data_IF_939675352010
#
_entry.id   IF_939675352010
#
_cell.length_a   1.000
_cell.length_b   1.000
_cell.length_c   1.000
_cell.angle_alpha   90.00
_cell.angle_beta   90.00
_cell.angle_gamma   90.00
#
_symmetry.space_group_name_H-M   'P 1'
#
loop_
_entity.id
_entity.type
_entity.pdbx_description
1 polymer ?
#
# COMPACT_ATOMS: atom_id res chain seq x y z
N UNK A 1 41.76 -5.11 13.34
CA UNK A 1 40.64 -4.63 12.46
C UNK A 1 39.76 -4.61 12.93
N UNK A 2 39.09 -3.28 13.08
CA UNK A 2 38.17 -2.85 14.38
C UNK A 2 36.87 -3.30 13.82
N UNK A 3 36.53 -3.25 15.14
CA UNK A 3 34.71 -4.01 14.37
C UNK A 3 33.21 -2.72 14.05
N UNK A 4 32.40 -3.02 13.06
CA UNK A 4 31.61 -2.13 13.27
C UNK A 4 30.69 -2.77 14.01
N UNK A 5 30.54 -2.07 14.90
CA UNK A 5 28.81 -1.81 15.72
C UNK A 5 27.90 -1.83 15.48
N UNK A 6 27.25 -2.63 14.76
CA UNK A 6 26.41 -2.96 13.98
C UNK A 6 25.11 -1.80 14.26
N UNK A 7 24.79 -0.76 13.37
CA UNK A 7 23.77 0.09 13.96
C UNK A 7 22.80 -0.27 13.23
N UNK A 8 22.40 -1.38 13.89
CA UNK A 8 21.00 -2.59 13.54
C UNK A 8 19.64 -2.13 13.10
N UNK A 9 19.08 -2.39 11.95
CA UNK A 9 17.91 -2.27 11.81
C UNK A 9 17.61 -1.21 10.96
N UNK A 10 18.27 -0.69 10.02
CA UNK A 10 17.85 -0.44 8.58
C UNK A 10 18.60 -0.78 7.43
N UNK A 11 20.15 -1.53 7.97
CA UNK A 11 20.70 -1.37 7.04
C UNK A 11 20.90 -3.18 5.93
N UNK A 12 20.61 -4.03 6.95
CA UNK A 12 20.49 -5.42 6.80
C UNK A 12 19.85 -5.97 5.33
N UNK A 13 18.78 -5.91 5.53
CA UNK A 13 18.00 -6.01 4.17
C UNK A 13 18.73 -5.40 2.77
N UNK A 14 18.86 -3.65 3.34
CA UNK A 14 19.22 -2.97 1.86
C UNK A 14 20.95 -3.24 1.63
N UNK A 15 21.46 -3.98 2.88
CA UNK A 15 23.27 -4.73 2.68
C UNK A 15 23.13 -6.06 1.89
N UNK A 16 22.03 -6.54 2.01
CA UNK A 16 21.97 -8.00 1.37
C UNK A 16 21.36 -7.76 0.28
N UNK A 17 20.56 -6.74 -0.48
CA UNK A 17 20.07 -6.31 -0.96
C UNK A 17 21.46 -6.01 -2.26
N UNK A 18 22.36 -4.67 -2.11
CA UNK A 18 23.07 -3.93 -2.44
C UNK A 18 24.67 -4.95 -2.79
N UNK A 19 24.27 -6.40 -1.38
CA UNK A 19 25.58 -7.13 -1.78
C UNK A 19 25.22 -8.59 -3.14
N UNK A 20 23.67 -8.39 -3.25
CA UNK A 20 23.58 -9.09 -4.05
C UNK A 20 22.74 -10.49 -4.14
N UNK A 21 22.88 -10.75 -2.14
CA UNK A 21 22.32 -12.16 -1.22
C UNK A 21 21.03 -11.79 -1.51
N UNK A 22 19.89 -10.43 -1.43
CA UNK A 22 19.05 -10.61 -1.77
C UNK A 22 18.03 -10.01 -2.59
N UNK A 23 16.72 -10.45 -2.93
CA UNK A 23 16.46 -9.97 -4.37
C UNK A 23 14.95 -9.29 -3.50
N UNK A 24 14.78 -8.37 -4.25
CA UNK A 24 13.48 -7.20 -3.76
C UNK A 24 12.50 -7.45 -4.88
N UNK A 25 11.59 -8.06 -5.12
CA UNK A 25 10.19 -8.23 -6.33
C UNK A 25 9.45 -7.07 -5.84
N UNK A 26 8.77 -6.36 -6.78
CA UNK A 26 7.70 -5.26 -6.30
C UNK A 26 6.06 -6.09 -6.30
N UNK A 27 5.39 -6.23 -5.31
CA UNK A 27 4.35 -6.38 -5.33
C UNK A 27 3.47 -5.96 -6.40
N UNK A 28 2.65 -6.76 -7.17
CA UNK A 28 2.12 -6.47 -8.00
C UNK A 28 0.64 -5.81 -7.96
N UNK A 29 0.15 -4.57 -8.04
CA UNK A 29 -0.84 -3.85 -8.23
C UNK A 29 -2.54 -4.67 -8.54
N UNK A 30 -2.98 -5.33 -7.77
CA UNK A 30 -4.08 -6.03 -8.78
C UNK A 30 -5.62 -5.52 -8.60
N UNK A 31 -5.64 -3.96 -8.33
CA UNK A 31 -6.47 -3.38 -7.80
C UNK A 31 -6.66 -2.65 -9.14
N UNK A 32 -7.53 -1.53 -8.64
CA UNK A 32 -7.88 -0.17 -9.37
C UNK A 32 -8.15 1.17 -8.89
N UNK A 33 -7.14 2.32 -10.15
CA UNK A 33 -7.14 3.37 -9.30
C UNK A 33 -8.49 4.04 -8.71
N UNK A 34 -8.10 4.92 -7.96
CA UNK A 34 -10.03 5.26 -7.02
C UNK A 34 -10.29 6.24 -7.82
N UNK A 35 -11.40 6.00 -8.04
CA UNK A 35 -12.26 6.95 -8.91
C UNK A 35 -11.87 7.80 -10.11
N UNK A 36 -11.52 6.97 -11.21
CA UNK A 36 -11.66 7.55 -12.46
C UNK A 36 -13.04 7.22 -13.48
N UNK A 37 -14.54 7.31 -13.18
CA UNK A 37 -15.24 7.02 -14.16
C UNK A 37 -16.15 7.72 -14.72
N UNK A 38 -15.40 8.23 -16.11
CA UNK A 38 -16.09 8.09 -17.41
C UNK A 38 -16.92 9.70 -17.53
N UNK A 39 -16.45 10.84 -16.59
CA UNK A 39 -16.57 12.01 -16.37
C UNK A 39 -17.99 12.44 -15.63
N UNK A 40 -18.17 11.46 -15.00
CA UNK A 40 -19.42 11.63 -13.47
C UNK A 40 -18.40 12.16 -12.28
N UNK A 41 -17.43 11.56 -11.66
CA UNK A 41 -16.38 11.50 -10.81
C UNK A 41 -14.89 12.42 -11.07
N UNK A 42 -14.67 13.41 -10.39
CA UNK A 42 -14.06 14.10 -9.93
C UNK A 42 -12.59 13.38 -10.22
N UNK A 43 -11.83 13.22 -10.93
CA UNK A 43 -10.42 12.62 -11.08
C UNK A 43 -9.35 13.38 -10.38
N UNK A 44 -8.61 12.75 -8.86
CA UNK A 44 -7.85 13.02 -8.56
C UNK A 44 -6.60 13.74 -9.19
N UNK A 45 -6.55 14.20 -10.81
CA UNK A 45 -5.72 15.14 -10.73
C UNK A 45 -5.66 16.51 -10.41
N UNK A 46 -4.95 17.95 -9.87
CA UNK A 46 -5.41 19.18 -9.58
C UNK A 46 -4.95 19.25 -11.57
N UNK A 47 -6.70 19.84 -11.83
CA UNK A 47 -7.02 20.44 -12.95
C UNK A 47 -6.48 21.75 -12.71
N UNK A 48 -5.26 21.77 -13.94
CA UNK A 48 -4.26 22.92 -14.65
C UNK A 48 -5.54 22.58 -16.01
N UNK A 49 -5.95 23.90 -15.67
CA UNK A 49 -6.55 24.57 -17.08
C UNK A 49 -7.95 24.04 -17.47
N UNK A 50 -8.94 24.61 -17.08
CA UNK A 50 -9.93 25.44 -17.78
C UNK A 50 -11.22 25.86 -17.65
N UNK A 51 -11.44 27.38 -17.30
CA UNK A 51 -12.68 27.94 -17.14
C UNK A 51 -13.73 27.98 -18.11
N UNK A 52 -14.39 26.47 -18.59
CA UNK A 52 -15.20 26.63 -19.69
C UNK A 52 -15.98 25.46 -19.39
N UNK A 53 -16.92 25.20 -18.29
CA UNK A 53 -17.72 24.00 -18.18
C UNK A 53 -18.72 24.12 -17.36
N UNK A 54 -19.73 25.31 -16.85
CA UNK A 54 -20.75 25.50 -16.53
C UNK A 54 -21.47 24.45 -17.63
N UNK A 55 -22.25 23.47 -16.43
CA UNK A 55 -23.09 22.54 -16.87
C UNK A 55 -23.75 22.14 -16.17
N UNK A 56 -25.01 22.66 -15.63
CA UNK A 56 -25.86 22.57 -14.62
C UNK A 56 -26.08 20.91 -13.85
N UNK A 57 -25.56 20.35 -12.79
CA UNK A 57 -25.97 19.39 -12.09
C UNK A 57 -25.60 20.08 -10.73
N UNK A 58 -26.78 20.29 -9.76
CA UNK A 58 -26.09 20.40 -8.36
C UNK A 58 -25.83 18.99 -7.86
N UNK A 59 -24.21 19.32 -7.82
CA UNK A 59 -23.35 18.67 -6.87
C UNK A 59 -23.60 18.75 -5.88
N UNK A 60 -24.76 18.09 -5.06
CA UNK A 60 -24.89 17.33 -3.78
C UNK A 60 -23.91 16.64 -3.61
N UNK A 61 -23.17 16.99 -3.22
CA UNK A 61 -22.16 16.45 -2.32
C UNK A 61 -22.95 15.49 -1.03
N UNK A 62 -23.62 14.35 -2.04
CA UNK A 62 -24.40 13.56 -0.57
C UNK A 62 -22.87 13.29 0.35
N UNK A 63 -23.20 13.60 1.49
CA UNK A 63 -21.62 13.12 2.42
C UNK A 63 -22.53 11.66 2.78
N UNK A 64 -22.61 10.72 1.52
CA UNK A 64 -22.87 9.28 1.75
C UNK A 64 -21.46 8.88 2.60
N UNK A 65 -21.79 8.54 4.06
CA UNK A 65 -20.70 7.71 5.02
C UNK A 65 -20.07 6.64 4.00
N UNK A 66 -19.15 6.32 4.44
CA UNK A 66 -18.13 5.49 3.08
C UNK A 66 -18.14 4.51 3.67
N UNK A 67 -18.82 4.23 4.92
CA UNK A 67 -19.16 2.73 5.60
C UNK A 67 -20.38 2.14 5.31
N UNK A 68 -21.31 3.17 5.15
CA UNK A 68 -22.57 3.10 4.68
C UNK A 68 -22.52 2.52 3.46
N UNK A 69 -22.12 3.18 2.52
CA UNK A 69 -21.99 2.60 1.01
C UNK A 69 -21.32 1.47 1.11
N UNK A 70 -20.65 1.55 1.61
CA UNK A 70 -19.22 0.02 1.78
C UNK A 70 -20.50 -1.00 2.08
N UNK A 71 -21.08 -1.05 3.31
CA UNK A 71 -22.31 -1.93 3.95
C UNK A 71 -23.29 -2.42 2.80
N UNK A 72 -23.70 -1.20 2.18
CA UNK A 72 -24.78 -1.20 0.87
C UNK A 72 -24.67 -2.40 0.16
N UNK A 73 -23.09 -1.80 -0.10
CA UNK A 73 -22.66 -3.30 -1.50
C UNK A 73 -22.50 -4.34 -1.27
N UNK A 74 -21.69 -4.51 0.02
CA UNK A 74 -21.55 -5.73 0.39
C UNK A 74 -22.40 -6.62 0.57
N UNK A 75 -23.54 -6.12 1.14
CA UNK A 75 -24.66 -6.77 1.65
C UNK A 75 -25.82 -6.84 0.12
N UNK A 76 -25.53 -6.39 -0.99
CA UNK A 76 -26.18 -6.24 -2.54
C UNK A 76 -25.12 -7.44 -3.15
N UNK A 77 -23.76 -7.78 -2.61
CA UNK A 77 -22.94 -8.47 -3.33
C UNK A 77 -22.82 -9.96 -2.80
N UNK A 78 -23.09 -9.76 -1.46
CA UNK A 78 -23.42 -11.12 -0.74
C UNK A 78 -22.25 -11.49 0.27
N UNK A 79 -21.27 -10.66 0.39
CA UNK A 79 -19.94 -10.97 0.90
C UNK A 79 -19.33 -9.51 1.01
N UNK A 80 -18.45 -9.73 2.53
CA UNK A 80 -17.51 -8.76 2.63
C UNK A 80 -16.20 -8.33 1.96
N UNK A 81 -16.24 -6.90 1.00
CA UNK A 81 -15.46 -6.43 0.45
C UNK A 81 -14.14 -6.70 1.90
N UNK A 82 -12.76 -7.14 1.03
CA UNK A 82 -11.41 -7.48 2.02
C UNK A 82 -11.29 -5.98 1.66
N UNK A 83 -9.31 -5.52 2.66
CA UNK A 83 -9.28 -4.59 2.54
C UNK A 83 -8.00 -4.92 1.74
N UNK A 84 -7.78 -4.56 0.62
CA UNK A 84 -6.60 -4.90 -0.30
C UNK A 84 -5.10 -4.62 0.47
N UNK A 85 -4.70 -3.48 0.95
CA UNK A 85 -4.07 -3.23 1.92
C UNK A 85 -3.52 -4.37 3.00
N UNK A 86 -4.31 -4.65 3.60
CA UNK A 86 -4.11 -5.93 4.09
C UNK A 86 -3.62 -6.84 3.84
N UNK A 87 -4.26 -7.46 2.60
CA UNK A 87 -3.28 -8.45 1.53
C UNK A 87 -2.32 -8.59 1.22
N UNK A 88 -1.51 -7.29 0.62
CA UNK A 88 -0.55 -6.74 0.38
C UNK A 88 0.61 -6.70 1.41
N UNK A 89 0.40 -6.56 2.73
CA UNK A 89 0.85 -6.65 3.84
C UNK A 89 0.94 -7.91 4.34
N UNK A 90 0.30 -8.76 3.69
CA UNK A 90 0.04 -10.48 4.50
C UNK A 90 1.26 -10.93 3.35
N UNK A 91 1.25 -10.63 2.33
CA UNK A 91 1.97 -10.72 1.33
C UNK A 91 3.45 -10.57 1.32
N UNK A 92 3.71 -8.99 1.73
CA UNK A 92 4.93 -8.83 2.05
C UNK A 92 5.56 -9.85 3.46
N UNK A 93 4.79 -9.31 4.37
CA UNK A 93 4.75 -10.40 5.35
C UNK A 93 5.55 -11.81 5.07
N UNK A 94 4.94 -12.96 4.82
CA UNK A 94 5.28 -13.65 4.52
C UNK A 94 6.23 -13.77 3.61
N UNK A 95 6.63 -13.44 2.84
CA UNK A 95 7.87 -13.24 1.90
C UNK A 95 9.31 -13.16 2.59
N UNK A 96 9.27 -11.69 3.82
CA UNK A 96 9.96 -11.79 4.88
C UNK A 96 9.93 -12.94 5.54
N UNK A 97 9.14 -13.61 5.95
CA UNK A 97 9.78 -15.01 7.05
C UNK A 97 10.38 -15.76 6.28
N UNK A 98 9.79 -16.12 5.10
CA UNK A 98 11.02 -17.20 4.07
C UNK A 98 12.00 -16.45 4.06
N UNK A 99 12.65 -15.11 4.04
CA UNK A 99 14.28 -14.93 3.85
C UNK A 99 14.48 -15.09 5.47
N UNK A 100 13.63 -14.82 6.23
CA UNK A 100 13.83 -14.93 7.73
C UNK A 100 14.12 -16.25 8.10
N UNK A 101 13.60 -17.46 7.91
CA UNK A 101 14.11 -18.88 7.74
C UNK A 101 15.46 -19.16 7.01
N UNK A 102 15.61 -18.87 6.28
CA UNK A 102 16.75 -18.85 5.21
C UNK A 102 18.16 -18.40 6.04
N UNK A 103 17.82 -16.87 6.41
CA UNK A 103 19.08 -16.30 7.70
C UNK A 103 18.86 -16.55 8.89
N UNK A 104 18.10 -17.63 9.32
CA UNK A 104 17.98 -17.85 10.75
C UNK A 104 17.50 -16.73 11.69
N UNK A 105 16.81 -15.81 11.17
CA UNK A 105 16.60 -14.59 11.65
C UNK A 105 14.86 -14.51 11.95
N UNK A 106 14.20 -13.63 12.70
CA UNK A 106 12.60 -14.13 13.35
C UNK A 106 12.25 -12.40 12.59
N UNK A 107 10.98 -12.61 11.86
CA UNK A 107 10.61 -11.53 10.76
C UNK A 107 10.16 -10.49 11.21
N UNK A 108 9.72 -10.16 13.14
CA UNK A 108 9.85 -9.03 13.71
C UNK A 108 11.57 -8.46 13.75
N UNK A 109 12.46 -9.25 13.67
CA UNK A 109 13.75 -8.27 13.11
C UNK A 109 14.15 -8.07 11.64
N UNK A 110 13.23 -8.38 11.38
CA UNK A 110 13.54 -8.01 9.87
C UNK A 110 12.34 -6.91 9.74
N UNK A 111 11.59 -6.46 10.18
CA UNK A 111 10.40 -5.68 10.04
C UNK A 111 10.61 -4.22 10.74
N UNK A 112 11.08 -4.86 11.91
CA UNK A 112 11.92 -3.01 12.75
C UNK A 112 13.08 -2.83 11.99
N UNK A 113 13.32 -3.76 10.98
CA UNK A 113 14.52 -2.68 10.45
C UNK A 113 14.37 -1.60 9.19
N UNK A 114 12.68 -1.85 8.56
CA UNK A 114 12.30 -1.14 7.78
C UNK A 114 10.99 0.31 8.15
N UNK A 115 10.59 0.32 9.99
CA UNK A 115 10.12 1.22 10.47
C UNK A 115 11.00 2.79 10.44
N UNK A 116 12.02 2.67 10.80
CA UNK A 116 13.09 4.00 11.14
C UNK A 116 13.01 5.40 10.39
N UNK A 117 12.47 4.88 8.71
CA UNK A 117 12.26 5.82 8.11
C UNK A 117 11.67 6.76 7.73
N UNK A 118 10.22 6.61 8.43
CA UNK A 118 9.20 7.77 8.25
C UNK A 118 9.08 9.04 9.25
N UNK A 119 10.25 9.46 9.34
CA UNK A 119 9.61 10.71 9.96
C UNK A 119 10.44 12.24 9.24
#
# INVERSE_FOLDING_TARGET
MRGRKGEEGCELLADLAEAGALDAEPITYEDFLPASAAGIFQSNLASTSNESRQSTAESASIKVDESEARRTLEAAVGGTILDYLTLYSEQQTQSLVEVGAILGTDVDTLVQTTMRQGA
#
